data_IF_191744131737
#
_entry.id   IF_191744131737
#
_cell.length_a   1.000
_cell.length_b   1.000
_cell.length_c   1.000
_cell.angle_alpha   90.00
_cell.angle_beta   90.00
_cell.angle_gamma   90.00
#
_symmetry.space_group_name_H-M   'P 1'
#
loop_
_entity.id
_entity.type
_entity.pdbx_description
1 polymer ?
2 non-polymer ?
3 water ?
#
# COMPACT_ATOMS: atom_id res chain seq x y z
N UNK A 1 -2.87 -0.27 17.59
CA UNK A 1 -1.68 0.61 17.35
C UNK A 1 -0.64 -0.20 16.60
N UNK A 2 0.29 0.51 15.97
CA UNK A 2 1.36 -0.13 15.28
C UNK A 2 2.49 -0.32 16.26
N UNK A 3 3.22 -1.38 15.99
CA UNK A 3 4.29 -1.83 16.85
C UNK A 3 5.60 -2.13 16.16
N UNK A 4 5.66 -2.08 14.84
CA UNK A 4 6.87 -2.46 14.11
C UNK A 4 7.56 -1.34 13.43
N UNK A 5 8.88 -1.30 13.62
CA UNK A 5 9.75 -0.44 12.81
C UNK A 5 10.31 -1.34 11.69
N UNK A 6 9.61 -1.34 10.55
CA UNK A 6 10.00 -2.20 9.47
C UNK A 6 11.30 -1.69 8.85
N UNK A 7 12.17 -2.61 8.49
CA UNK A 7 13.42 -2.26 7.88
C UNK A 7 13.30 -2.29 6.37
N UNK A 8 13.72 -1.22 5.73
CA UNK A 8 13.70 -1.12 4.26
C UNK A 8 14.73 -2.04 3.65
N UNK A 9 14.44 -2.48 2.44
CA UNK A 9 15.37 -3.27 1.65
C UNK A 9 16.70 -2.60 1.51
N UNK A 10 17.77 -3.36 1.78
CA UNK A 10 19.13 -2.93 1.51
C UNK A 10 19.28 -2.73 0.01
N UNK A 11 19.74 -1.57 -0.41
CA UNK A 11 19.90 -1.33 -1.83
C UNK A 11 18.61 -1.14 -2.60
N UNK A 12 17.53 -0.73 -1.92
CA UNK A 12 16.24 -0.46 -2.57
C UNK A 12 16.43 0.44 -3.78
N UNK A 13 15.83 0.05 -4.90
CA UNK A 13 15.88 0.78 -6.16
C UNK A 13 14.59 1.57 -6.35
N UNK A 14 14.64 2.82 -5.90
CA UNK A 14 13.47 3.66 -5.89
C UNK A 14 12.89 3.92 -7.28
N UNK A 15 13.75 4.16 -8.26
CA UNK A 15 13.22 4.49 -9.58
C UNK A 15 12.49 3.33 -10.25
N UNK A 16 12.92 2.10 -9.97
CA UNK A 16 12.25 0.92 -10.45
C UNK A 16 10.90 0.72 -9.76
N UNK A 17 10.83 0.93 -8.44
CA UNK A 17 9.58 0.74 -7.73
C UNK A 17 8.58 1.81 -8.10
N UNK A 18 9.04 3.05 -8.08
CA UNK A 18 8.25 4.23 -8.41
C UNK A 18 8.33 4.59 -9.90
N UNK A 19 7.95 3.64 -10.74
CA UNK A 19 8.07 3.77 -12.19
C UNK A 19 6.79 4.13 -12.86
N UNK A 20 5.73 4.40 -12.09
CA UNK A 20 4.45 4.78 -12.65
C UNK A 20 3.50 3.63 -12.91
N UNK A 21 3.91 2.40 -12.66
CA UNK A 21 3.10 1.23 -12.94
C UNK A 21 2.32 0.80 -11.70
N UNK A 22 1.49 -0.20 -11.92
CA UNK A 22 0.57 -0.71 -10.91
C UNK A 22 1.17 -1.90 -10.17
N UNK A 23 0.90 -1.98 -8.87
CA UNK A 23 1.18 -3.12 -8.01
C UNK A 23 -0.15 -3.61 -7.44
N UNK A 24 -0.36 -4.92 -7.47
CA UNK A 24 -1.55 -5.55 -6.90
C UNK A 24 -1.20 -6.19 -5.59
N UNK A 25 -2.05 -6.05 -4.58
CA UNK A 25 -1.90 -6.79 -3.35
C UNK A 25 -2.39 -8.24 -3.57
N UNK A 26 -1.54 -9.22 -3.41
CA UNK A 26 -1.98 -10.60 -3.54
C UNK A 26 -2.21 -11.27 -2.21
N UNK A 27 -1.56 -10.79 -1.17
CA UNK A 27 -1.69 -11.41 0.18
C UNK A 27 -1.40 -10.35 1.23
N UNK A 28 -2.05 -10.42 2.37
CA UNK A 28 -1.79 -9.44 3.42
C UNK A 28 -1.85 -10.05 4.79
N UNK A 29 -1.21 -9.36 5.73
CA UNK A 29 -1.18 -9.77 7.13
C UNK A 29 -1.33 -8.53 8.01
N UNK A 30 -2.46 -8.41 8.70
CA UNK A 30 -2.59 -7.37 9.71
C UNK A 30 -2.34 -7.97 11.04
N UNK A 31 -1.51 -7.29 11.81
CA UNK A 31 -1.17 -7.77 13.16
C UNK A 31 -2.27 -7.55 14.17
N UNK A 32 -3.21 -6.70 13.85
CA UNK A 32 -4.50 -6.59 14.60
C UNK A 32 -5.60 -7.12 13.62
N UNK A 33 -5.72 -8.44 13.44
CA UNK A 33 -6.43 -9.06 12.30
C UNK A 33 -7.91 -8.70 12.11
N UNK A 34 -8.63 -8.34 13.20
CA UNK A 34 -9.99 -7.79 13.06
C UNK A 34 -10.06 -6.36 12.47
N UNK A 35 -8.92 -5.73 12.22
CA UNK A 35 -8.91 -4.39 11.66
C UNK A 35 -9.29 -4.36 10.20
N UNK A 36 -9.07 -5.47 9.50
CA UNK A 36 -9.40 -5.54 8.09
C UNK A 36 -10.25 -6.79 7.81
N UNK A 37 -11.18 -6.69 6.85
CA UNK A 37 -12.00 -7.87 6.58
C UNK A 37 -11.19 -9.08 6.16
N UNK A 38 -11.76 -10.27 6.26
CA UNK A 38 -11.11 -11.48 5.79
C UNK A 38 -11.05 -11.61 4.27
N UNK A 39 -11.89 -10.88 3.56
CA UNK A 39 -11.92 -10.83 2.12
C UNK A 39 -11.75 -9.39 1.70
N UNK A 40 -10.82 -9.15 0.75
CA UNK A 40 -10.49 -7.78 0.24
C UNK A 40 -9.77 -7.70 -1.13
N UNK A 41 -9.86 -6.52 -1.77
CA UNK A 41 -9.11 -6.21 -3.00
C UNK A 41 -8.36 -4.87 -2.79
N UNK A 42 -7.03 -4.80 -3.01
CA UNK A 42 -6.35 -3.50 -3.04
C UNK A 42 -5.26 -3.52 -4.06
N UNK A 43 -4.97 -2.32 -4.58
CA UNK A 43 -3.88 -2.10 -5.51
C UNK A 43 -3.41 -0.70 -5.41
N UNK A 44 -2.20 -0.44 -5.92
CA UNK A 44 -1.63 0.89 -5.87
C UNK A 44 -0.79 1.15 -7.14
N UNK A 45 -0.72 2.41 -7.54
CA UNK A 45 0.32 2.85 -8.52
C UNK A 45 1.26 3.73 -7.75
N UNK A 46 2.52 3.73 -8.18
CA UNK A 46 3.58 4.46 -7.50
C UNK A 46 4.48 5.02 -8.57
N UNK A 47 4.74 6.30 -8.50
CA UNK A 47 5.57 6.98 -9.50
C UNK A 47 5.89 8.39 -9.13
N UNK A 48 6.78 8.99 -9.92
CA UNK A 48 7.03 10.43 -9.84
C UNK A 48 6.24 11.16 -10.89
N UNK A 49 5.55 12.21 -10.48
CA UNK A 49 4.71 13.02 -11.38
C UNK A 49 5.10 14.46 -11.20
N UNK A 50 5.60 15.07 -12.28
CA UNK A 50 6.13 16.42 -12.27
C UNK A 50 7.04 16.67 -11.07
N UNK A 51 7.98 15.77 -10.86
CA UNK A 51 8.98 15.88 -9.84
C UNK A 51 8.57 15.46 -8.44
N UNK A 52 7.30 15.10 -8.22
CA UNK A 52 6.74 14.79 -6.90
C UNK A 52 6.56 13.30 -6.80
N UNK A 53 6.95 12.71 -5.68
CA UNK A 53 6.79 11.28 -5.42
C UNK A 53 5.34 11.03 -5.00
N UNK A 54 4.66 10.14 -5.71
CA UNK A 54 3.20 9.92 -5.55
C UNK A 54 2.85 8.47 -5.45
N UNK A 55 1.75 8.22 -4.72
CA UNK A 55 1.01 6.97 -4.85
C UNK A 55 -0.44 7.23 -5.02
N UNK A 56 -1.05 6.32 -5.73
CA UNK A 56 -2.50 6.27 -5.86
C UNK A 56 -2.93 4.91 -5.35
N UNK A 57 -4.01 4.87 -4.55
CA UNK A 57 -4.47 3.65 -3.94
C UNK A 57 -5.89 3.36 -4.39
N UNK A 58 -6.22 2.08 -4.38
CA UNK A 58 -7.55 1.56 -4.60
C UNK A 58 -7.83 0.50 -3.60
N UNK A 59 -8.99 0.57 -2.94
CA UNK A 59 -9.50 -0.45 -2.03
C UNK A 59 -10.93 -0.82 -2.43
N UNK A 60 -11.22 -2.10 -2.31
CA UNK A 60 -12.55 -2.63 -2.62
C UNK A 60 -12.85 -3.82 -1.74
N UNK A 61 -14.00 -3.74 -1.06
CA UNK A 61 -14.48 -4.88 -0.28
C UNK A 61 -15.38 -5.67 -1.18
N UNK A 62 -14.99 -6.90 -1.53
CA UNK A 62 -15.75 -7.65 -2.53
C UNK A 62 -17.12 -8.13 -2.07
N UNK A 63 -17.39 -8.09 -0.78
CA UNK A 63 -18.69 -8.47 -0.25
C UNK A 63 -19.59 -7.25 -0.09
N UNK A 64 -19.11 -6.20 0.55
CA UNK A 64 -19.95 -5.03 0.80
C UNK A 64 -20.02 -4.08 -0.39
N UNK A 65 -19.02 -4.17 -1.28
CA UNK A 65 -18.83 -3.28 -2.44
C UNK A 65 -18.33 -1.91 -2.06
N UNK A 66 -17.92 -1.71 -0.81
CA UNK A 66 -17.32 -0.44 -0.43
C UNK A 66 -16.06 -0.23 -1.22
N UNK A 67 -15.97 0.95 -1.85
CA UNK A 67 -14.89 1.30 -2.82
C UNK A 67 -14.32 2.64 -2.44
N UNK A 68 -12.99 2.81 -2.52
CA UNK A 68 -12.46 4.14 -2.46
C UNK A 68 -11.07 4.20 -3.07
N UNK A 69 -10.75 5.38 -3.58
CA UNK A 69 -9.44 5.72 -4.12
C UNK A 69 -8.86 6.83 -3.27
N UNK A 70 -7.52 6.85 -3.27
CA UNK A 70 -6.79 7.88 -2.58
C UNK A 70 -5.57 8.28 -3.40
N UNK A 71 -5.07 9.48 -3.08
CA UNK A 71 -3.84 10.04 -3.68
C UNK A 71 -2.96 10.66 -2.57
N UNK A 72 -1.64 10.45 -2.60
CA UNK A 72 -0.72 11.14 -1.68
C UNK A 72 0.56 11.53 -2.40
N UNK A 73 1.12 12.67 -1.98
CA UNK A 73 2.53 12.98 -2.18
C UNK A 73 3.32 12.51 -0.97
N UNK A 74 4.20 11.54 -1.20
CA UNK A 74 5.07 10.88 -0.23
C UNK A 74 6.23 11.75 0.17
N UNK A 75 6.50 11.80 1.46
CA UNK A 75 7.70 12.43 2.00
C UNK A 75 8.66 11.35 2.41
N UNK A 76 9.92 11.60 2.22
CA UNK A 76 10.97 10.64 2.48
C UNK A 76 11.47 10.75 3.90
N UNK A 77 11.47 9.60 4.59
CA UNK A 77 12.11 9.48 5.90
C UNK A 77 13.54 8.91 5.75
N UNK A 78 13.69 8.03 4.77
CA UNK A 78 14.97 7.43 4.39
C UNK A 78 14.69 6.55 3.21
N UNK A 79 15.72 6.00 2.60
CA UNK A 79 15.50 5.27 1.40
C UNK A 79 14.60 4.09 1.66
N UNK A 80 13.48 4.08 0.96
CA UNK A 80 12.50 3.06 1.12
C UNK A 80 11.50 3.19 2.24
N UNK A 81 11.56 4.26 3.05
CA UNK A 81 10.55 4.54 4.10
C UNK A 81 9.96 5.95 3.95
N UNK A 82 8.64 5.99 3.85
CA UNK A 82 7.92 7.18 3.48
C UNK A 82 6.77 7.43 4.42
N UNK A 83 6.38 8.70 4.50
CA UNK A 83 5.16 9.13 5.16
C UNK A 83 4.28 9.77 4.11
N UNK A 84 2.96 9.46 4.16
CA UNK A 84 2.01 9.89 3.12
C UNK A 84 0.69 10.39 3.69
N UNK A 85 0.52 11.71 3.62
CA UNK A 85 -0.75 12.32 3.92
C UNK A 85 -1.65 12.14 2.75
N UNK A 86 -2.75 11.45 2.96
CA UNK A 86 -3.62 11.11 1.80
C UNK A 86 -4.88 11.97 1.63
N UNK A 87 -5.41 12.01 0.40
CA UNK A 87 -6.71 12.58 0.12
C UNK A 87 -7.56 11.55 -0.57
N UNK A 88 -8.81 11.45 -0.16
CA UNK A 88 -9.77 10.54 -0.78
C UNK A 88 -10.32 11.26 -1.99
N UNK A 89 -10.34 10.55 -3.11
CA UNK A 89 -10.73 11.07 -4.40
C UNK A 89 -11.64 10.08 -5.10
N UNK A 90 -12.44 10.57 -6.05
CA UNK A 90 -13.06 9.65 -6.97
C UNK A 90 -12.03 9.14 -7.98
N UNK A 91 -12.45 8.27 -8.90
CA UNK A 91 -11.48 7.61 -9.78
C UNK A 91 -10.85 8.58 -10.74
N UNK A 92 -11.48 9.73 -10.92
CA UNK A 92 -10.96 10.80 -11.79
C UNK A 92 -10.13 11.87 -11.08
N UNK A 93 -9.87 11.68 -9.80
CA UNK A 93 -9.06 12.57 -9.02
C UNK A 93 -9.76 13.74 -8.35
N UNK A 94 -11.08 13.80 -8.43
CA UNK A 94 -11.83 14.87 -7.76
C UNK A 94 -11.85 14.62 -6.27
N UNK A 95 -11.54 15.64 -5.48
CA UNK A 95 -11.35 15.45 -4.05
C UNK A 95 -12.68 15.25 -3.35
N UNK A 96 -12.75 14.16 -2.59
CA UNK A 96 -13.86 13.83 -1.73
C UNK A 96 -13.58 14.17 -0.25
N UNK A 97 -12.33 13.97 0.22
CA UNK A 97 -11.91 14.31 1.56
C UNK A 97 -10.48 14.83 1.40
N UNK A 98 -10.30 16.08 1.80
CA UNK A 98 -9.03 16.76 1.65
C UNK A 98 -7.98 16.18 2.57
N UNK A 99 -6.73 16.44 2.24
CA UNK A 99 -5.59 16.15 3.12
C UNK A 99 -5.85 16.82 4.46
N UNK A 100 -5.54 16.11 5.52
CA UNK A 100 -5.51 16.75 6.80
C UNK A 100 -4.47 16.11 7.67
N UNK A 101 -4.17 16.86 8.71
CA UNK A 101 -3.35 16.41 9.77
C UNK A 101 -3.97 15.26 10.49
N UNK A 102 -3.19 14.27 10.76
CA UNK A 102 -3.69 13.14 11.41
C UNK A 102 -4.10 12.06 10.45
N UNK A 103 -4.27 12.36 9.15
CA UNK A 103 -4.62 11.31 8.17
C UNK A 103 -3.38 11.03 7.35
N UNK A 104 -2.64 9.99 7.70
CA UNK A 104 -1.43 9.65 6.96
C UNK A 104 -1.16 8.17 7.15
N UNK A 105 -0.37 7.60 6.23
CA UNK A 105 0.18 6.26 6.45
C UNK A 105 1.68 6.32 6.29
N UNK A 106 2.36 5.44 7.00
CA UNK A 106 3.77 5.18 6.70
C UNK A 106 3.83 4.02 5.76
N UNK A 107 4.91 3.95 4.99
CA UNK A 107 5.05 2.97 3.95
C UNK A 107 6.53 2.58 3.87
N UNK A 108 6.84 1.30 4.08
CA UNK A 108 8.23 0.81 4.00
C UNK A 108 8.32 -0.34 3.01
N UNK A 109 9.22 -0.22 2.04
CA UNK A 109 9.46 -1.30 1.12
C UNK A 109 10.55 -2.19 1.65
N UNK A 110 10.11 -3.34 2.18
CA UNK A 110 10.98 -4.32 2.82
C UNK A 110 11.72 -5.21 1.78
N UNK A 111 11.12 -5.44 0.61
CA UNK A 111 11.73 -6.22 -0.43
C UNK A 111 11.08 -5.77 -1.72
N UNK A 112 11.88 -5.67 -2.77
CA UNK A 112 11.30 -5.47 -4.09
C UNK A 112 12.22 -5.98 -5.18
N UNK A 113 11.64 -6.55 -6.20
CA UNK A 113 12.37 -6.74 -7.46
C UNK A 113 11.47 -6.19 -8.53
N UNK A 114 11.72 -6.51 -9.79
CA UNK A 114 10.92 -5.90 -10.84
C UNK A 114 9.46 -6.33 -10.86
N UNK A 115 9.16 -7.48 -10.25
CA UNK A 115 7.83 -8.10 -10.36
C UNK A 115 7.10 -8.36 -9.06
N UNK A 116 7.79 -8.28 -7.94
CA UNK A 116 7.19 -8.57 -6.63
C UNK A 116 7.74 -7.65 -5.55
N UNK A 117 7.01 -7.53 -4.44
CA UNK A 117 7.49 -6.70 -3.35
C UNK A 117 6.81 -7.14 -2.07
N UNK A 118 7.42 -6.76 -0.97
CA UNK A 118 6.85 -6.89 0.38
C UNK A 118 6.93 -5.52 1.03
N UNK A 119 5.78 -5.01 1.47
CA UNK A 119 5.70 -3.73 2.17
C UNK A 119 5.10 -3.89 3.54
N UNK A 120 5.41 -2.90 4.36
CA UNK A 120 4.73 -2.62 5.63
C UNK A 120 4.08 -1.27 5.58
N UNK A 121 2.87 -1.16 6.16
CA UNK A 121 2.22 0.10 6.32
C UNK A 121 1.69 0.22 7.75
N UNK A 122 1.59 1.47 8.19
CA UNK A 122 0.89 1.84 9.40
C UNK A 122 -0.02 3.01 9.07
N UNK A 123 -1.31 2.73 9.07
CA UNK A 123 -2.31 3.76 8.80
C UNK A 123 -2.73 4.49 10.08
N UNK A 124 -2.82 5.81 9.96
CA UNK A 124 -3.38 6.68 10.98
C UNK A 124 -4.54 7.47 10.35
N UNK A 125 -5.73 7.32 10.92
CA UNK A 125 -6.86 8.03 10.35
C UNK A 125 -7.74 8.46 11.50
N UNK A 126 -7.69 9.75 11.80
CA UNK A 126 -8.56 10.33 12.85
C UNK A 126 -8.27 9.63 14.15
N UNK A 127 -9.34 9.24 14.86
CA UNK A 127 -9.20 8.61 16.18
C UNK A 127 -9.33 7.07 16.11
N UNK A 128 -9.18 6.50 14.92
CA UNK A 128 -9.22 5.03 14.75
C UNK A 128 -7.97 4.38 15.36
N UNK A 129 -8.10 3.12 15.80
CA UNK A 129 -6.94 2.35 16.30
C UNK A 129 -6.64 1.22 15.31
N UNK A 130 -5.53 1.36 14.62
CA UNK A 130 -5.19 0.52 13.50
C UNK A 130 -3.81 -0.08 13.79
N UNK A 131 -3.56 -1.25 13.22
CA UNK A 131 -2.28 -1.91 13.42
C UNK A 131 -1.44 -2.05 12.17
N UNK A 132 -0.33 -2.74 12.37
CA UNK A 132 0.67 -2.99 11.33
C UNK A 132 0.05 -3.85 10.23
N UNK A 133 0.21 -3.48 8.97
CA UNK A 133 -0.34 -4.26 7.86
C UNK A 133 0.78 -4.52 6.82
N UNK A 134 1.13 -5.80 6.63
CA UNK A 134 2.14 -6.19 5.62
C UNK A 134 1.38 -6.67 4.39
N UNK A 135 1.94 -6.38 3.24
CA UNK A 135 1.32 -6.79 2.00
C UNK A 135 2.40 -7.31 1.04
N UNK A 136 2.07 -8.45 0.42
CA UNK A 136 2.83 -8.99 -0.72
C UNK A 136 2.16 -8.42 -1.97
N UNK A 137 3.00 -7.84 -2.82
CA UNK A 137 2.59 -7.20 -4.07
C UNK A 137 3.15 -7.96 -5.26
N UNK A 138 2.43 -7.88 -6.38
CA UNK A 138 2.95 -8.40 -7.67
C UNK A 138 2.53 -7.44 -8.76
N UNK A 139 3.31 -7.41 -9.83
CA UNK A 139 2.91 -6.72 -11.05
C UNK A 139 1.82 -7.44 -11.82
N UNK A 140 1.62 -8.75 -11.56
CA UNK A 140 0.59 -9.53 -12.20
C UNK A 140 -0.41 -9.86 -11.10
N UNK A 141 -1.68 -9.50 -11.31
CA UNK A 141 -2.68 -9.63 -10.28
C UNK A 141 -2.95 -11.06 -9.90
N UNK A 142 -2.63 -11.99 -10.78
CA UNK A 142 -2.88 -13.42 -10.53
C UNK A 142 -1.71 -14.23 -10.02
N UNK A 143 -0.55 -13.60 -9.84
CA UNK A 143 0.69 -14.33 -9.52
C UNK A 143 0.66 -14.89 -8.11
N UNK A 144 0.93 -16.20 -8.02
CA UNK A 144 1.24 -16.79 -6.74
C UNK A 144 2.57 -16.26 -6.23
N UNK A 145 2.72 -16.11 -4.93
CA UNK A 145 3.94 -15.61 -4.35
C UNK A 145 5.10 -16.56 -4.61
N UNK A 146 6.17 -16.04 -5.20
CA UNK A 146 7.36 -16.80 -5.52
C UNK A 146 8.33 -16.87 -4.36
N UNK A 147 9.44 -17.57 -4.62
CA UNK A 147 10.39 -17.81 -3.57
C UNK A 147 11.11 -16.56 -3.12
N UNK A 148 11.38 -15.59 -4.00
CA UNK A 148 12.07 -14.40 -3.55
C UNK A 148 11.22 -13.67 -2.49
N UNK A 149 9.94 -13.40 -2.77
CA UNK A 149 9.15 -12.66 -1.82
C UNK A 149 8.83 -13.49 -0.58
N UNK A 150 8.61 -14.81 -0.72
CA UNK A 150 8.34 -15.64 0.45
C UNK A 150 9.56 -15.70 1.36
N UNK A 151 10.75 -15.76 0.79
CA UNK A 151 11.95 -15.72 1.58
C UNK A 151 12.05 -14.39 2.33
N UNK A 152 11.68 -13.28 1.68
CA UNK A 152 11.67 -11.96 2.34
C UNK A 152 10.69 -11.93 3.51
N UNK A 153 9.54 -12.60 3.38
CA UNK A 153 8.57 -12.71 4.47
C UNK A 153 9.28 -13.41 5.64
N UNK A 154 9.99 -14.51 5.37
CA UNK A 154 10.72 -15.22 6.47
C UNK A 154 11.82 -14.34 7.06
N UNK A 155 12.49 -13.60 6.20
CA UNK A 155 13.58 -12.75 6.70
C UNK A 155 13.09 -11.60 7.55
N UNK A 156 11.80 -11.24 7.43
CA UNK A 156 11.17 -10.28 8.33
C UNK A 156 10.63 -10.95 9.60
N UNK A 157 10.93 -12.25 9.77
CA UNK A 157 10.48 -13.03 10.89
C UNK A 157 8.95 -13.09 10.98
N UNK A 158 8.35 -13.30 9.82
CA UNK A 158 6.94 -13.54 9.64
C UNK A 158 6.74 -14.91 8.98
N UNK A 159 5.55 -15.43 9.12
CA UNK A 159 5.17 -16.68 8.50
C UNK A 159 4.18 -16.44 7.38
N UNK A 160 4.60 -16.76 6.17
CA UNK A 160 3.74 -16.57 5.01
C UNK A 160 2.41 -17.33 5.11
N UNK A 161 2.40 -18.48 5.78
CA UNK A 161 1.20 -19.26 6.04
C UNK A 161 0.12 -18.47 6.73
N UNK A 162 0.47 -17.41 7.46
CA UNK A 162 -0.53 -16.62 8.16
C UNK A 162 -1.13 -15.54 7.25
N UNK A 163 -0.49 -15.20 6.12
CA UNK A 163 -1.04 -14.19 5.24
C UNK A 163 -2.33 -14.63 4.58
N UNK A 164 -3.25 -13.68 4.40
CA UNK A 164 -4.54 -13.93 3.81
C UNK A 164 -4.48 -13.54 2.31
N UNK A 165 -4.81 -14.47 1.38
CA UNK A 165 -4.79 -14.21 -0.04
C UNK A 165 -5.97 -13.40 -0.48
N UNK A 166 -5.77 -12.57 -1.48
CA UNK A 166 -6.88 -11.84 -2.14
C UNK A 166 -7.39 -12.55 -3.42
N UNK A 167 -6.87 -13.72 -3.75
CA UNK A 167 -7.05 -14.28 -5.08
C UNK A 167 -8.40 -14.88 -5.38
N UNK A 168 -9.15 -15.24 -4.35
CA UNK A 168 -10.46 -15.85 -4.58
C UNK A 168 -11.60 -14.87 -4.46
N UNK A 169 -11.33 -13.58 -4.61
CA UNK A 169 -12.39 -12.57 -4.43
C UNK A 169 -12.97 -11.96 -5.73
N UNK A 170 -12.59 -12.48 -6.89
CA UNK A 170 -13.03 -11.98 -8.20
C UNK A 170 -12.64 -10.50 -8.42
N UNK A 171 -11.56 -10.04 -7.77
CA UNK A 171 -11.12 -8.63 -7.88
C UNK A 171 -10.89 -8.22 -9.33
N UNK A 172 -11.50 -7.08 -9.77
CA UNK A 172 -11.15 -6.48 -11.07
C UNK A 172 -10.77 -5.02 -10.80
N UNK A 173 -9.75 -4.57 -11.50
CA UNK A 173 -9.10 -3.29 -11.20
C UNK A 173 -9.10 -2.35 -12.39
N UNK A 174 -9.26 -1.07 -12.12
CA UNK A 174 -9.19 -0.04 -13.14
C UNK A 174 -7.76 0.50 -13.13
N UNK A 175 -6.87 -0.17 -13.87
CA UNK A 175 -5.47 0.27 -13.97
C UNK A 175 -5.32 1.67 -14.50
N UNK A 176 -6.17 2.02 -15.46
CA UNK A 176 -6.10 3.32 -16.10
C UNK A 176 -6.32 4.42 -15.07
N UNK A 177 -7.33 4.26 -14.22
CA UNK A 177 -7.54 5.27 -13.19
C UNK A 177 -6.39 5.31 -12.18
N UNK A 178 -5.81 4.17 -11.78
CA UNK A 178 -4.66 4.25 -10.88
C UNK A 178 -3.49 4.99 -11.48
N UNK A 179 -3.17 4.74 -12.74
CA UNK A 179 -2.06 5.47 -13.38
C UNK A 179 -2.36 6.95 -13.52
N UNK A 180 -3.57 7.31 -13.91
CA UNK A 180 -3.84 8.74 -14.07
C UNK A 180 -3.87 9.48 -12.73
N UNK A 181 -4.33 8.80 -11.69
CA UNK A 181 -4.39 9.42 -10.40
C UNK A 181 -3.06 9.87 -9.87
N UNK A 182 -1.95 9.29 -10.36
CA UNK A 182 -0.63 9.76 -9.97
C UNK A 182 -0.42 11.23 -10.22
N UNK A 183 -1.10 11.79 -11.21
CA UNK A 183 -0.91 13.17 -11.56
C UNK A 183 -1.79 14.12 -10.76
N UNK A 184 -2.67 13.62 -9.89
CA UNK A 184 -3.78 14.40 -9.33
C UNK A 184 -3.53 14.79 -7.90
#
# INVERSE_FOLDING_TARGET
ACTKNAIAQTGFNKDKYFNGDVWYVTDYLDLEPDDVPKRYCAALAAGTASGKLKEALYHYDPKTQDTFYDVSELQVESLGKYTANFKKVDKNGNVKVAVTAGNYYTFTVMYADDSSALIHTCLHKGNKDLGDLYAVLNRNKDAAAGDKVKSAVSAATLEFSKFISTKENNCAYDNDSLKSLLTK
#
